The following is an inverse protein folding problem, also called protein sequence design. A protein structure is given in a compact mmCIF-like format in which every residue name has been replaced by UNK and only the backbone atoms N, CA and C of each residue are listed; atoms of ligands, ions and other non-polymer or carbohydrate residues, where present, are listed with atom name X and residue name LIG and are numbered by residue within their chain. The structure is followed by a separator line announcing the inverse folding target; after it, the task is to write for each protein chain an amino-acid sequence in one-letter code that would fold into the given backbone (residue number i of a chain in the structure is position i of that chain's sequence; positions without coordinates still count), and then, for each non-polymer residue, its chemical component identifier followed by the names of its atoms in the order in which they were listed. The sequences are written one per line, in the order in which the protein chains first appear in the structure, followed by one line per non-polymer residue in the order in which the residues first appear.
data_IF_059677737565
#
_entry.id   IF_059677737565
#
_cell.length_a   1.000
_cell.length_b   1.000
_cell.length_c   1.000
_cell.angle_alpha   90.00
_cell.angle_beta   90.00
_cell.angle_gamma   90.00
#
_symmetry.space_group_name_H-M   'P 1'
#
loop_
_entity.id
_entity.type
_entity.pdbx_description
1 polymer ?
#
# COMPACT_ATOMS: atom_id res chain seq x y z
N UNK A 1 5.41 -14.81 -11.70
CA UNK A 1 5.83 -13.58 -11.16
C UNK A 1 6.93 -13.84 -9.92
N UNK A 2 7.45 -13.03 -9.64
CA UNK A 2 8.42 -12.79 -8.46
C UNK A 2 8.21 -11.60 -7.90
N UNK A 3 7.73 -11.16 -6.80
CA UNK A 3 7.26 -10.14 -5.83
C UNK A 3 8.82 -9.97 -5.15
N UNK A 4 9.23 -8.83 -4.92
CA UNK A 4 10.41 -8.90 -4.58
C UNK A 4 9.51 -7.56 -2.92
N UNK A 5 9.95 -8.02 -1.73
CA UNK A 5 8.46 -7.80 -1.04
C UNK A 5 9.71 -7.15 0.71
N UNK A 6 9.01 -6.61 1.33
CA UNK A 6 9.29 -6.96 2.83
C UNK A 6 7.62 -7.02 3.21
N UNK A 7 7.28 -7.68 4.17
CA UNK A 7 6.15 -8.25 4.82
C UNK A 7 5.40 -6.83 5.72
N UNK A 8 6.09 -5.84 6.09
CA UNK A 8 5.82 -4.52 6.37
C UNK A 8 5.85 -3.50 5.94
N UNK A 9 5.93 -3.37 4.62
CA UNK A 9 6.14 -2.27 3.53
C UNK A 9 4.22 -2.47 3.28
N UNK A 10 3.92 -1.30 3.05
CA UNK A 10 2.42 -1.02 2.94
C UNK A 10 2.25 -1.06 1.13
N UNK A 11 3.84 -0.46 0.32
CA UNK A 11 3.66 -0.40 -1.07
C UNK A 11 3.55 -1.90 -1.39
N UNK A 12 4.38 -2.69 -1.15
CA UNK A 12 4.40 -3.95 -1.21
C UNK A 12 2.98 -4.81 -1.05
N UNK A 13 2.58 -4.76 0.29
CA UNK A 13 0.68 -5.01 0.82
C UNK A 13 -0.03 -4.68 -0.62
N UNK A 14 0.33 -3.43 -1.17
CA UNK A 14 -0.98 -3.48 -1.71
C UNK A 14 -0.70 -4.37 -3.37
N UNK A 15 0.65 -4.48 -3.50
CA UNK A 15 0.71 -5.47 -4.38
C UNK A 15 0.21 -7.12 -3.87
N UNK A 16 0.27 -7.62 -3.02
CA UNK A 16 0.17 -8.77 -1.91
C UNK A 16 -1.37 -8.98 -2.23
N UNK A 17 -2.09 -7.62 -1.95
CA UNK A 17 -3.74 -7.42 -1.95
C UNK A 17 -4.02 -7.65 -3.37
N UNK A 18 -3.53 -6.95 -4.63
CA UNK A 18 -4.21 -6.91 -5.94
C UNK A 18 -3.54 -8.22 -6.43
N UNK A 19 -2.39 -8.76 -6.35
CA UNK A 19 -2.08 -10.39 -7.07
C UNK A 19 -3.19 -11.19 -6.52
N UNK A 20 -3.42 -11.11 -4.89
CA UNK A 20 -4.55 -12.51 -4.62
C UNK A 20 -5.98 -12.05 -5.21
N UNK A 21 -6.35 -10.79 -5.31
CA UNK A 21 -7.70 -10.34 -5.55
C UNK A 21 -8.07 -10.79 -7.21
N UNK A 22 -7.06 -10.78 -7.64
CA UNK A 22 -7.03 -11.00 -9.48
C UNK A 22 -6.48 -12.47 -9.65
N UNK A 23 -6.09 -13.15 -8.56
CA UNK A 23 -6.40 -14.89 -8.68
C UNK A 23 -4.56 -15.28 -8.88
N UNK A 24 -3.58 -14.19 -9.12
CA UNK A 24 -2.46 -14.62 -9.35
C UNK A 24 -1.47 -15.13 -8.83
N UNK A 25 -0.74 -16.00 -9.14
CA UNK A 25 0.22 -16.65 -8.60
C UNK A 25 1.74 -16.25 -8.81
N UNK A 26 2.45 -16.16 -7.27
CA UNK A 26 3.65 -15.19 -7.25
C UNK A 26 4.48 -15.88 -6.47
N UNK A 27 6.11 -15.46 -6.27
CA UNK A 27 6.97 -16.12 -5.58
C UNK A 27 7.18 -14.81 -4.75
N UNK A 28 7.11 -14.71 -3.44
CA UNK A 28 7.38 -14.14 -2.20
C UNK A 28 8.86 -13.84 -2.45
N UNK A 29 9.51 -13.04 -2.86
CA UNK A 29 11.38 -12.73 -2.40
C UNK A 29 11.63 -11.49 -1.42
N UNK A 30 11.47 -11.88 -0.21
CA UNK A 30 12.13 -11.15 0.82
C UNK A 30 13.35 -9.67 0.90
N UNK A 31 12.98 -9.17 1.04
CA UNK A 31 14.06 -7.57 1.12
C UNK A 31 14.08 -7.17 2.35
N UNK A 32 15.21 -7.05 3.25
CA UNK A 32 14.98 -6.94 4.73
C UNK A 32 15.55 -4.85 4.67
N UNK A 33 14.61 -4.35 4.90
CA UNK A 33 14.35 -2.74 5.17
C UNK A 33 15.35 -2.32 5.98
N UNK A 34 15.61 -3.31 6.84
CA UNK A 34 15.94 -3.17 8.39
C UNK A 34 17.64 -3.17 8.03
N UNK A 35 18.03 -4.15 7.36
CA UNK A 35 19.38 -4.34 7.16
C UNK A 35 19.78 -3.87 5.87
N UNK A 36 18.96 -2.69 5.12
CA UNK A 36 19.41 -1.88 3.98
C UNK A 36 19.58 -3.00 2.74
N UNK A 37 19.31 -4.28 2.90
CA UNK A 37 19.20 -4.59 1.40
C UNK A 37 18.85 -4.48 0.47
N UNK A 38 17.77 -3.47 0.20
CA UNK A 38 17.57 -2.65 -0.97
C UNK A 38 18.12 -1.62 -1.52
N UNK A 39 18.95 -1.45 -0.68
CA UNK A 39 20.63 -0.63 -0.87
C UNK A 39 21.41 -0.85 -1.45
N UNK A 40 21.40 -2.58 -1.70
CA UNK A 40 22.54 -3.25 -2.22
C UNK A 40 22.65 -3.03 -3.62
N UNK A 41 24.04 -3.00 -4.31
CA UNK A 41 24.09 -3.12 -5.75
C UNK A 41 23.35 -4.08 -6.34
N UNK A 42 23.05 -5.03 -5.59
CA UNK A 42 22.06 -6.81 -6.56
C UNK A 42 20.82 -6.46 -6.57
N UNK A 43 20.37 -5.89 -5.40
CA UNK A 43 18.53 -5.14 -5.29
C UNK A 43 18.50 -4.02 -6.48
N UNK A 44 19.45 -3.30 -6.67
CA UNK A 44 19.37 -1.70 -7.11
C UNK A 44 19.09 -1.98 -8.77
N UNK A 45 19.84 -3.14 -9.11
CA UNK A 45 20.39 -3.55 -10.49
C UNK A 45 18.74 -3.76 -10.83
N UNK A 46 18.12 -4.38 -10.04
CA UNK A 46 16.06 -4.82 -9.95
C UNK A 46 15.17 -3.66 -10.12
N UNK A 47 15.64 -2.60 -8.58
CA UNK A 47 14.78 -1.11 -8.68
C UNK A 47 15.99 -0.11 -8.39
N UNK A 48 16.34 0.04 -9.19
CA UNK A 48 17.27 1.06 -9.09
C UNK A 48 16.91 2.61 -8.31
N UNK A 49 15.23 2.92 -7.56
CA UNK A 49 15.09 3.59 -6.54
C UNK A 49 15.03 2.96 -5.01
N UNK A 50 16.13 1.37 -5.45
CA UNK A 50 16.38 1.28 -3.84
C UNK A 50 15.06 1.40 -2.50
N UNK A 51 13.47 0.90 -3.54
CA UNK A 51 12.48 0.76 -2.79
C UNK A 51 12.19 -0.49 -2.99
N UNK A 52 10.69 -1.24 -2.36
CA UNK A 52 10.23 -1.98 -2.43
C UNK A 52 8.63 -1.61 -2.55
N UNK A 53 8.02 -2.26 -3.31
CA UNK A 53 7.81 -3.84 -4.02
C UNK A 53 8.79 -3.12 -5.38
N UNK A 54 8.94 -4.03 -6.19
CA UNK A 54 9.38 -4.81 -7.77
C UNK A 54 9.10 -5.72 -7.97
N UNK A 55 8.28 -6.17 -9.26
CA UNK A 55 7.55 -7.18 -9.56
C UNK A 55 8.83 -7.57 -11.35
N UNK A 56 9.00 -8.69 -10.54
CA UNK A 56 9.90 -9.51 -12.03
C UNK A 56 8.73 -10.34 -12.93
N UNK A 57 8.50 -9.61 -14.27
CA UNK A 57 7.96 -10.09 -14.86
C UNK A 57 8.73 -11.15 -16.37
N UNK A 58 7.97 -11.33 -17.19
CA UNK A 58 8.51 -12.03 -18.51
C UNK A 58 9.38 -10.34 -19.45
N UNK A 59 8.87 -9.45 -19.54
CA UNK A 59 9.38 -8.05 -19.90
C UNK A 59 10.15 -7.69 -19.05
N UNK A 60 10.97 -7.95 -17.83
CA UNK A 60 11.54 -7.25 -16.97
C UNK A 60 11.13 -6.81 -15.63
N UNK A 61 11.71 -5.96 -14.83
CA UNK A 61 11.43 -5.24 -13.87
C UNK A 61 10.06 -4.22 -13.58
N UNK A 62 9.17 -4.34 -13.25
CA UNK A 62 8.30 -2.91 -12.93
C UNK A 62 7.88 -2.38 -11.35
N UNK A 63 8.73 -1.12 -10.90
CA UNK A 63 8.28 -0.73 -9.64
C UNK A 63 7.08 -0.04 -9.71
N UNK A 64 6.97 0.73 -8.54
CA UNK A 64 6.09 2.09 -8.37
C UNK A 64 4.98 0.59 -8.16
N UNK A 65 4.27 0.99 -6.99
CA UNK A 65 3.10 0.09 -6.62
C UNK A 65 1.70 0.15 -7.29
N UNK A 66 1.66 1.73 -7.92
CA UNK A 66 0.28 2.00 -8.67
C UNK A 66 0.58 1.73 -10.48
N UNK A 67 1.55 1.74 -10.32
CA UNK A 67 1.89 1.79 -12.35
C UNK A 67 1.68 -0.33 -12.27
N UNK A 68 2.34 -0.75 -11.56
CA UNK A 68 2.03 -2.05 -10.87
C UNK A 68 0.60 -2.69 -10.96
N UNK A 69 -0.34 -2.28 -9.82
CA UNK A 69 -1.76 -1.96 -10.53
C UNK A 69 -2.45 -1.83 -11.30
N UNK A 70 -2.31 -1.08 -12.05
CA UNK A 70 -2.51 -0.50 -13.58
C UNK A 70 -2.21 -1.51 -14.46
N UNK A 71 -0.69 -2.12 -14.60
CA UNK A 71 -0.22 -3.21 -15.29
C UNK A 71 -1.10 -4.21 -15.18
N UNK A 72 -1.01 -4.58 -14.13
CA UNK A 72 -2.15 -5.52 -14.05
C UNK A 72 -3.23 -6.20 -14.01
N UNK A 73 -4.21 -4.62 -13.70
CA UNK A 73 -5.53 -4.61 -14.39
C UNK A 73 -5.45 -5.06 -15.90
N UNK A 74 -4.64 -4.19 -16.63
CA UNK A 74 -4.90 -3.73 -18.20
C UNK A 74 -4.29 -5.40 -18.74
N UNK A 75 -3.61 -6.02 -18.04
CA UNK A 75 -2.63 -7.20 -18.81
C UNK A 75 -3.57 -8.74 -18.66
N UNK A 76 -4.96 -8.99 -17.10
CA UNK A 76 -5.03 -9.68 -16.74
C UNK A 76 -6.59 -9.68 -16.98
N UNK A 77 -7.48 -8.36 -18.08
CA UNK A 77 -8.90 -7.85 -18.05
C UNK A 77 -10.07 -9.13 -17.82
N UNK A 78 -9.54 -10.66 -18.18
CA UNK A 78 -10.47 -11.76 -17.37
C UNK A 78 -10.43 -11.91 -15.91
N UNK A 79 -10.23 -11.59 -15.31
CA UNK A 79 -9.76 -11.46 -13.88
C UNK A 79 -10.72 -9.99 -13.36
N UNK A 80 -10.91 -10.01 -11.69
CA UNK A 80 -11.62 -8.82 -11.16
C UNK A 80 -10.92 -7.72 -11.57
N UNK A 81 -11.44 -6.39 -11.69
CA UNK A 81 -11.09 -5.25 -12.44
C UNK A 81 -10.90 -4.57 -10.65
N UNK A 82 -9.47 -3.94 -10.83
CA UNK A 82 -9.02 -3.34 -9.95
C UNK A 82 -9.90 -2.04 -10.42
N UNK A 83 -10.15 -1.24 -11.40
CA UNK A 83 -10.62 -0.20 -12.19
C UNK A 83 -12.26 -0.04 -13.08
N UNK A 84 -13.05 -0.79 -11.89
CA UNK A 84 -14.32 -0.71 -12.90
C UNK A 84 -14.64 0.05 -12.92
N UNK A 85 -15.99 0.07 -14.15
CA UNK A 85 -16.82 1.13 -14.80
C UNK A 85 -16.16 2.30 -15.26
N UNK A 86 -17.00 3.36 -15.54
CA UNK A 86 -16.22 4.20 -16.90
C UNK A 86 -15.75 4.89 -16.05
N UNK A 87 -15.25 5.65 -17.52
CA UNK A 87 -14.05 6.86 -17.18
C UNK A 87 -13.95 7.72 -16.11
N UNK A 88 -14.97 7.94 -15.63
CA UNK A 88 -15.23 9.20 -14.88
C UNK A 88 -15.21 8.09 -12.91
N UNK A 89 -15.53 6.64 -12.92
CA UNK A 89 -15.79 6.15 -11.72
C UNK A 89 -14.18 5.61 -11.85
N UNK A 90 -13.68 5.49 -12.84
CA UNK A 90 -11.84 5.05 -12.52
C UNK A 90 -11.11 6.01 -12.62
N UNK A 91 -11.60 7.72 -12.78
CA UNK A 91 -11.08 8.74 -12.33
C UNK A 91 -11.10 8.82 -10.74
N UNK A 92 -12.14 8.43 -10.26
CA UNK A 92 -12.46 8.53 -9.10
C UNK A 92 -11.33 7.99 -8.00
N UNK A 93 -11.84 6.69 -8.42
CA UNK A 93 -10.87 5.55 -7.47
C UNK A 93 -9.52 5.60 -8.08
N UNK A 94 -9.06 6.22 -9.22
CA UNK A 94 -7.52 6.50 -8.97
C UNK A 94 -7.03 7.66 -8.00
N UNK A 95 -7.97 8.86 -8.15
CA UNK A 95 -8.28 9.90 -7.41
C UNK A 95 -7.81 10.00 -5.69
N UNK A 96 -8.65 8.57 -5.21
CA UNK A 96 -7.96 8.43 -4.18
C UNK A 96 -7.58 7.47 -3.32
N UNK A 97 -6.72 6.66 -4.27
CA UNK A 97 -5.73 5.75 -4.18
C UNK A 97 -4.55 7.12 -4.74
N UNK A 98 -4.77 8.02 -5.15
CA UNK A 98 -3.60 8.84 -5.02
C UNK A 98 -3.18 9.65 -3.71
N UNK A 99 -4.29 10.18 -3.11
CA UNK A 99 -4.14 10.49 -1.98
C UNK A 99 -3.86 9.83 -0.77
N UNK A 100 -3.69 8.63 -1.04
CA UNK A 100 -2.58 7.89 -0.14
C UNK A 100 -1.32 7.83 -0.86
N UNK A 101 -1.14 7.69 -1.87
CA UNK A 101 0.15 6.55 -2.06
C UNK A 101 1.30 7.83 -2.68
N UNK A 102 0.28 9.31 -2.85
CA UNK A 102 1.15 10.26 -3.08
C UNK A 102 1.12 11.49 -2.11
N UNK A 103 -0.05 11.48 -1.21
CA UNK A 103 0.19 12.38 -0.58
C UNK A 103 -0.37 12.23 1.27
N UNK A 104 0.00 11.04 1.56
CA UNK A 104 0.31 10.49 2.76
C UNK A 104 1.48 9.31 3.02
N UNK A 105 1.43 8.28 2.02
CA UNK A 105 2.43 7.19 2.12
C UNK A 105 4.15 7.56 1.96
N UNK A 106 3.89 8.59 0.94
CA UNK A 106 5.45 9.33 0.74
C UNK A 106 6.20 10.12 1.68
N UNK A 107 5.45 10.69 2.73
CA UNK A 107 5.45 12.11 3.67
C UNK A 107 6.08 10.81 5.24
N UNK A 108 5.53 9.61 5.15
CA UNK A 108 5.67 8.62 6.48
C UNK A 108 6.72 7.04 5.95
N UNK A 109 7.37 7.38 5.30
CA UNK A 109 8.40 6.27 4.25
C UNK A 109 9.72 6.07 5.07
N UNK A 110 9.87 4.91 5.71
CA UNK A 110 11.28 5.00 6.09
C UNK A 110 12.52 5.47 5.91
N UNK A 111 12.43 5.91 4.23
CA UNK A 111 13.79 6.86 3.82
C UNK A 111 13.24 8.55 4.48
N UNK A 112 12.11 8.83 4.71
CA UNK A 112 11.96 10.56 5.26
C UNK A 112 12.00 10.35 6.77
N UNK A 113 12.32 9.33 7.20
CA UNK A 113 11.75 9.10 8.67
C UNK A 113 13.28 9.05 9.39
N UNK A 114 13.78 8.34 8.28
CA UNK A 114 15.52 8.06 8.89
C UNK A 114 16.26 9.61 8.67
N UNK A 115 15.76 10.16 7.28
CA UNK A 115 16.55 11.74 6.76
C UNK A 115 16.01 12.52 8.12
N UNK A 116 14.83 12.14 8.77
CA UNK A 116 14.60 13.65 9.74
C UNK A 116 15.16 12.79 11.17
N UNK A 117 15.51 11.47 11.47
CA UNK A 117 16.03 11.54 12.80
C UNK A 117 17.58 11.68 12.90
N UNK A 118 17.80 11.34 11.47
CA UNK A 118 19.42 11.25 11.07
C UNK A 118 20.40 12.50 11.12
N UNK A 119 19.65 13.26 9.73
CA UNK A 119 20.02 14.63 9.06
C UNK A 119 19.94 15.47 10.05
N UNK A 120 18.18 15.63 10.42
CA UNK A 120 17.60 17.30 11.03
C UNK A 120 17.28 17.09 12.23
N UNK A 121 18.09 15.83 12.61
CA UNK A 121 18.34 15.72 14.48
C UNK A 121 16.66 15.65 15.46
N UNK A 122 15.60 15.12 14.16
CA UNK A 122 14.16 15.59 14.97
C UNK A 122 14.15 14.31 16.09
N UNK A 123 13.44 14.43 17.23
CA UNK A 123 13.08 13.70 18.30
C UNK A 123 12.21 12.28 17.53
N UNK A 124 12.13 11.56 18.38
CA UNK A 124 11.46 10.07 18.52
C UNK A 124 9.40 10.39 18.53
N UNK A 125 9.74 11.83 19.57
CA UNK A 125 8.36 12.01 20.03
C UNK A 125 7.74 13.05 18.33
N UNK A 126 8.77 14.26 17.60
CA UNK A 126 8.13 15.24 16.91
C UNK A 126 8.35 14.20 15.56
N UNK A 127 9.30 12.54 15.62
CA UNK A 127 8.97 11.79 14.23
C UNK A 127 7.27 11.20 14.45
N UNK A 128 6.92 11.14 15.50
CA UNK A 128 5.87 10.16 15.50
C UNK A 128 4.70 11.60 15.25
N UNK A 129 5.06 12.82 15.79
CA UNK A 129 3.90 13.23 15.55
C UNK A 129 3.68 14.14 13.87
N UNK A 130 4.62 13.73 13.48
CA UNK A 130 5.03 13.93 12.24
C UNK A 130 4.02 12.90 11.09
N UNK A 131 3.82 11.57 11.38
CA UNK A 131 3.51 10.69 11.25
C UNK A 131 2.12 10.46 11.38
N UNK A 132 1.33 11.06 13.03
CA UNK A 132 0.22 11.07 12.94
C UNK A 132 -0.68 12.55 12.22
N UNK A 133 0.34 13.64 12.13
CA UNK A 133 -0.24 14.45 11.44
C UNK A 133 -0.70 14.11 10.20
N UNK A 134 0.52 13.59 9.33
CA UNK A 134 -0.11 13.40 8.16
C UNK A 134 -0.56 12.29 7.35
N UNK A 135 -1.31 11.53 8.46
CA UNK A 135 -2.45 10.35 8.51
C UNK A 135 -3.11 10.64 8.63
N UNK A 136 -3.87 12.12 9.76
CA UNK A 136 -4.61 12.86 10.07
C UNK A 136 -5.07 13.60 8.87
N UNK A 137 -4.24 14.72 8.27
CA UNK A 137 -4.82 15.36 7.07
C UNK A 137 -5.55 14.90 6.01
N UNK A 138 -4.89 13.80 5.61
CA UNK A 138 -5.14 12.48 4.49
C UNK A 138 -6.31 11.93 4.66
N UNK A 139 -6.58 11.59 5.69
CA UNK A 139 -8.12 10.69 6.36
C UNK A 139 -9.04 11.44 6.42
N UNK A 140 -8.44 12.91 7.15
CA UNK A 140 -9.98 13.73 7.05
C UNK A 140 -10.31 14.36 5.74
N UNK A 141 -9.78 13.78 4.75
CA UNK A 141 -10.03 14.50 3.36
C UNK A 141 -11.04 13.21 2.73
N UNK A 142 -9.99 12.17 2.66
CA UNK A 142 -10.44 10.76 2.43
C UNK A 142 -12.42 10.37 3.01
N UNK A 143 -12.57 10.38 4.49
CA UNK A 143 -13.66 9.90 5.12
C UNK A 143 -14.65 11.07 5.02
N UNK A 144 -14.25 12.24 4.06
CA UNK A 144 -15.95 12.52 3.46
C UNK A 144 -16.03 12.58 2.14
N UNK A 145 -15.13 11.55 1.51
CA UNK A 145 -15.34 11.22 0.18
C UNK A 145 -15.47 9.79 -0.19
N UNK A 146 -15.64 8.84 0.89
CA UNK A 146 -15.77 7.23 0.49
C UNK A 146 -17.37 7.40 0.46
N UNK A 147 -17.84 6.34 -0.37
CA UNK A 147 -19.02 6.65 -0.50
C UNK A 147 -19.68 4.93 -1.26
N UNK A 148 -18.56 4.10 -1.12
CA UNK A 148 -18.97 3.13 -1.26
C UNK A 148 -19.65 2.07 -0.02
N UNK A 149 -20.36 0.79 -0.58
CA UNK A 149 -21.24 0.14 0.81
C UNK A 149 -20.07 -1.21 1.53
N UNK A 150 -19.19 -0.41 2.53
CA UNK A 150 -17.89 -1.26 2.35
C UNK A 150 -16.77 -1.31 1.77
N UNK A 151 -16.64 -0.61 0.97
CA UNK A 151 -15.63 -0.51 0.06
C UNK A 151 -15.63 1.07 0.04
N UNK A 152 -13.94 1.87 -0.30
CA UNK A 152 -14.07 3.08 -0.40
C UNK A 152 -15.05 3.82 -1.61
N UNK A 153 -15.39 2.80 -2.99
CA UNK A 153 -15.96 3.73 -3.48
C UNK A 153 -16.97 2.56 -4.45
N UNK A 154 -18.32 2.43 -4.78
CA UNK A 154 -19.10 1.40 -5.26
C UNK A 154 -19.12 0.13 -4.45
N UNK A 155 -19.43 -1.14 -5.19
CA UNK A 155 -19.68 -2.16 -4.37
C UNK A 155 -18.86 -3.44 -4.34
N UNK A 156 -17.47 -3.51 -4.58
CA UNK A 156 -16.23 -3.73 -4.74
C UNK A 156 -14.99 -3.61 -4.70
N UNK A 157 -14.27 -4.39 -3.94
CA UNK A 157 -12.90 -3.80 -3.73
C UNK A 157 -12.11 -2.93 -5.24
N UNK A 158 -11.26 -2.14 -4.97
CA UNK A 158 -11.07 -1.50 -5.87
C UNK A 158 -9.80 -0.80 -5.95
N UNK A 159 -8.62 -0.18 -6.82
CA UNK A 159 -7.38 0.12 -6.36
C UNK A 159 -7.60 1.04 -5.29
N UNK A 160 -8.78 1.97 -5.04
CA UNK A 160 -8.84 3.04 -3.91
C UNK A 160 -8.25 1.73 -2.22
N UNK A 161 -9.57 0.86 -2.24
CA UNK A 161 -9.38 -0.04 -1.17
C UNK A 161 -7.87 -0.74 -1.64
N UNK A 162 -7.28 -1.04 -1.79
CA UNK A 162 -5.97 -1.82 -1.92
C UNK A 162 -4.97 -0.60 -1.31
N UNK A 163 -4.85 0.22 -1.68
CA UNK A 163 -4.55 1.76 -1.42
C UNK A 163 -4.74 1.96 0.52
N UNK A 164 -6.11 2.24 0.71
CA UNK A 164 -6.52 2.25 1.95
C UNK A 164 -5.85 0.73 3.44
N UNK A 165 -6.11 0.22 2.83
CA UNK A 165 -5.94 -1.35 3.68
C UNK A 165 -4.84 -1.01 4.05
N UNK A 166 -3.35 -0.99 3.69
CA UNK A 166 -2.04 -1.19 4.22
C UNK A 166 -1.78 0.60 4.95
N UNK A 167 -2.62 1.31 4.34
CA UNK A 167 -2.64 2.65 5.14
C UNK A 167 -3.25 2.81 6.30
N UNK A 168 -4.46 2.27 6.10
CA UNK A 168 -4.64 1.98 7.90
C UNK A 168 -4.06 1.22 8.71
N UNK A 169 -3.79 -0.30 8.54
CA UNK A 169 -2.53 -1.19 9.20
C UNK A 169 -1.23 -0.38 9.97
N UNK A 170 -1.23 0.72 9.23
CA UNK A 170 0.03 1.57 9.52
C UNK A 170 -0.10 3.19 10.56
N UNK A 171 -1.72 3.22 10.17
CA UNK A 171 -2.24 4.22 11.00
C UNK A 171 -2.63 3.19 12.92
N UNK A 172 -2.87 2.00 12.80
CA UNK A 172 -2.68 1.53 13.73
C UNK A 172 -1.64 1.23 14.49
N UNK A 173 -0.62 0.17 13.45
CA UNK A 173 1.09 0.27 14.12
C UNK A 173 1.47 1.28 14.71
N UNK A 174 1.10 2.69 14.28
CA UNK A 174 1.87 4.17 14.79
C UNK A 174 0.89 4.47 15.74
N UNK A 175 -0.34 4.04 16.55
CA UNK A 175 -1.38 4.24 17.32
C UNK A 175 -2.04 5.67 17.01
N UNK A 176 -2.41 5.94 15.88
CA UNK A 176 -2.94 7.05 15.39
C UNK A 176 -4.38 6.84 15.79
N UNK A 177 -4.71 7.70 16.36
CA UNK A 177 -6.39 7.22 17.08
C UNK A 177 -7.58 7.48 15.49
N UNK A 178 -8.34 6.38 15.35
CA UNK A 178 -9.03 6.29 13.96
C UNK A 178 -10.53 6.60 14.90
N UNK A 179 -10.75 7.13 15.71
CA UNK A 179 -12.25 7.06 16.43
C UNK A 179 -13.33 8.24 15.14
N UNK A 180 -12.17 9.26 15.15
CA UNK A 180 -12.74 10.16 14.39
C UNK A 180 -13.57 9.98 12.78
N UNK A 181 -12.47 8.36 11.60
CA UNK A 181 -12.96 8.06 10.95
C UNK A 181 -13.96 6.77 10.79
N UNK A 182 -15.35 6.87 10.80
CA UNK A 182 -16.17 5.69 10.66
C UNK A 182 -15.88 4.93 9.69
N UNK A 183 -16.33 5.63 8.36
CA UNK A 183 -16.67 5.18 7.06
C UNK A 183 -15.09 4.49 7.24
N UNK A 184 -13.98 5.48 6.78
CA UNK A 184 -13.02 4.61 6.56
C UNK A 184 -12.07 3.42 7.66
N UNK A 185 -12.93 3.13 8.78
CA UNK A 185 -12.63 1.70 9.64
C UNK A 185 -13.98 0.93 9.33
N UNK A 186 -15.31 1.43 8.81
CA UNK A 186 -15.88 0.78 8.17
C UNK A 186 -15.33 -0.41 6.83
N UNK A 187 -14.55 0.30 5.90
CA UNK A 187 -13.94 -0.31 4.78
C UNK A 187 -13.05 -1.14 5.35
N UNK A 188 -12.01 -0.47 6.25
CA UNK A 188 -10.94 -1.35 6.97
C UNK A 188 -11.33 -2.82 7.31
N UNK A 189 -13.03 -2.73 8.38
CA UNK A 189 -13.40 -3.97 9.05
C UNK A 189 -13.48 -4.87 7.93
N UNK A 190 -14.61 -4.16 6.64
CA UNK A 190 -15.07 -5.23 5.42
C UNK A 190 -14.22 -5.86 4.95
N UNK A 191 -13.21 -4.96 4.38
CA UNK A 191 -12.43 -5.83 2.88
C UNK A 191 -11.16 -6.71 4.06
N UNK A 192 -11.16 -6.63 5.38
CA UNK A 192 -9.89 -7.50 6.26
C UNK A 192 -10.81 -8.44 6.85
N UNK A 193 -12.03 -8.54 6.15
CA UNK A 193 -13.25 -10.00 6.21
C UNK A 193 -12.97 -10.85 4.95
N UNK A 194 -12.24 -10.48 3.85
CA UNK A 194 -11.93 -11.14 2.65
C UNK A 194 -11.01 -11.88 2.21
N UNK A 195 -10.79 -13.11 2.11
CA UNK A 195 -9.50 -14.30 1.95
C UNK A 195 -8.69 -13.42 1.03
N UNK A 196 -8.67 -12.30 0.33
CA UNK A 196 -7.24 -11.91 -0.66
C UNK A 196 -6.70 -11.14 0.17
N UNK A 197 -7.55 -9.90 1.09
CA UNK A 197 -6.90 -8.95 2.01
C UNK A 197 -5.92 -10.24 3.14
N UNK A 198 -6.77 -10.90 3.77
CA UNK A 198 -6.35 -11.68 4.81
C UNK A 198 -5.61 -12.21 4.79
N UNK A 199 -5.19 -13.15 3.36
CA UNK A 199 -3.75 -13.89 2.67
C UNK A 199 -2.71 -12.49 2.54
N UNK A 200 -3.02 -11.43 2.51
CA UNK A 200 -1.41 -10.44 2.12
C UNK A 200 -1.50 -9.62 3.23
N UNK A 201 -2.23 -9.55 4.58
CA UNK A 201 -1.90 -9.07 5.78
C UNK A 201 -0.09 -9.22 5.97
N UNK A 202 0.82 -8.53 7.07
CA UNK A 202 1.78 -8.77 7.15
C UNK A 202 2.30 -9.78 8.21
N UNK A 203 1.23 -10.02 9.01
CA UNK A 203 1.90 -11.14 9.68
C UNK A 203 1.50 -12.35 9.14
N UNK A 204 0.99 -12.60 7.91
CA UNK A 204 0.74 -13.95 7.06
C UNK A 204 1.39 -14.04 6.43
N UNK A 205 3.07 -13.15 6.36
CA UNK A 205 4.04 -13.40 4.86
C UNK A 205 5.24 -14.41 5.82
N UNK A 206 6.01 -14.96 5.03
CA UNK A 206 6.81 -16.04 5.15
C UNK A 206 8.24 -15.20 6.06
N UNK A 207 8.36 -14.05 5.93
CA UNK A 207 9.82 -13.21 6.15
C UNK A 207 8.90 -12.21 7.68
N UNK A 208 7.46 -12.68 7.89
CA UNK A 208 7.01 -12.08 9.37
C UNK A 208 7.90 -12.60 10.36
N UNK A 209 8.41 -12.02 10.87
CA UNK A 209 9.36 -12.18 12.44
C UNK A 209 7.99 -12.10 13.66
N UNK A 210 7.86 -12.71 14.25
CA UNK A 210 6.88 -12.63 15.39
C UNK A 210 7.44 -12.10 16.62
#
# INVERSE_FOLDING_TARGET
MKLYDYFRSSAAYRIRIALNLKGLSYDSIPINLRTCEQCSPAYRDRNPQGLVPALETPQGFLSQSLAIMEWLDESHPESPQLLPGDIWLRAQIRSLACQIACDIHPLNNLRVLNYLQGKLGVSDTEKTDWYSHWIATGFEALELQLSGSGFCIGEQPTLADICLIPQVYNALRFKVDLSPYPAIRQVYEHCNQLAPFQKAMPENQADAIV
#
